data_IF_769358469250
#
_entry.id   IF_769358469250
#
_cell.length_a   1.000
_cell.length_b   1.000
_cell.length_c   1.000
_cell.angle_alpha   90.00
_cell.angle_beta   90.00
_cell.angle_gamma   90.00
#
_symmetry.space_group_name_H-M   'P 1'
#
loop_
_entity.id
_entity.type
_entity.pdbx_description
1 polymer ?
#
# COMPACT_ATOMS: atom_id res chain seq x y z
N UNK A 1 -17.25 -5.61 -9.53
CA UNK A 1 -15.93 -6.97 -9.78
C UNK A 1 -16.62 -8.41 -8.92
N UNK A 2 -16.53 -9.67 -9.33
CA UNK A 2 -17.26 -10.53 -8.64
C UNK A 2 -15.66 -10.80 -7.35
N UNK A 3 -15.75 -10.66 -6.27
CA UNK A 3 -14.61 -10.92 -5.18
C UNK A 3 -15.49 -11.78 -4.41
N UNK A 4 -14.00 -12.67 -4.02
CA UNK A 4 -14.55 -14.04 -3.16
C UNK A 4 -13.58 -13.77 -1.90
N UNK A 5 -13.54 -13.97 -0.81
CA UNK A 5 -13.27 -13.53 0.35
C UNK A 5 -13.21 -15.42 1.10
N UNK A 6 -12.14 -15.55 1.49
CA UNK A 6 -12.33 -16.96 2.81
C UNK A 6 -11.79 -16.50 3.86
N UNK A 7 -12.30 -16.56 5.05
CA UNK A 7 -12.24 -15.94 6.21
C UNK A 7 -13.10 -14.91 6.72
N UNK A 8 -14.01 -15.73 7.31
CA UNK A 8 -15.25 -14.15 8.35
C UNK A 8 -14.91 -13.46 9.62
N UNK A 9 -13.28 -13.70 9.60
CA UNK A 9 -12.78 -13.08 10.85
C UNK A 9 -12.95 -11.30 10.78
N UNK A 10 -12.06 -11.02 11.44
CA UNK A 10 -12.14 -9.03 11.66
C UNK A 10 -11.92 -9.13 10.14
N UNK A 11 -10.72 -9.03 9.36
CA UNK A 11 -10.38 -8.59 8.44
C UNK A 11 -10.85 -8.92 7.42
N UNK A 12 -11.76 -10.15 7.00
CA UNK A 12 -12.60 -10.73 6.15
C UNK A 12 -13.77 -9.78 6.00
N UNK A 13 -14.09 -9.76 7.20
CA UNK A 13 -15.68 -9.17 7.29
C UNK A 13 -15.53 -7.27 7.34
N UNK A 14 -14.44 -7.01 7.66
CA UNK A 14 -13.77 -5.09 7.39
C UNK A 14 -13.98 -4.82 5.69
N UNK A 15 -13.51 -5.83 4.84
CA UNK A 15 -13.14 -6.29 3.40
C UNK A 15 -14.32 -6.38 2.90
N UNK A 16 -15.13 -7.34 3.35
CA UNK A 16 -16.51 -7.41 2.79
C UNK A 16 -17.72 -6.46 2.33
N UNK A 17 -17.54 -5.54 4.16
CA UNK A 17 -18.12 -4.17 4.13
C UNK A 17 -18.22 -2.99 3.04
N UNK A 18 -16.44 -3.04 3.32
CA UNK A 18 -15.82 -1.72 2.26
C UNK A 18 -16.26 -1.68 0.97
N UNK A 19 -15.94 -3.52 0.55
CA UNK A 19 -15.84 -4.00 -0.94
C UNK A 19 -17.15 -3.80 -1.32
N UNK A 20 -18.31 -3.82 -0.70
CA UNK A 20 -19.95 -4.54 -1.04
C UNK A 20 -20.69 -2.98 -1.26
N UNK A 21 -20.01 -2.02 -0.02
CA UNK A 21 -20.17 -0.43 -0.39
C UNK A 21 -19.71 0.45 -1.18
N UNK A 22 -19.06 -0.21 -1.64
CA UNK A 22 -18.25 0.16 -3.39
C UNK A 22 -18.84 -0.47 -4.66
N UNK A 23 -20.18 -1.18 -4.16
CA UNK A 23 -21.04 -1.92 -5.45
C UNK A 23 -19.90 -3.17 -6.18
N UNK A 24 -18.96 -3.72 -5.26
CA UNK A 24 -18.41 -5.23 -5.76
C UNK A 24 -19.45 -6.17 -5.18
N UNK A 25 -19.59 -7.24 -5.59
CA UNK A 25 -20.71 -8.73 -5.95
C UNK A 25 -19.88 -9.38 -4.63
N UNK A 26 -19.64 -9.50 -3.25
CA UNK A 26 -19.11 -10.46 -2.66
C UNK A 26 -19.61 -11.82 -2.58
N UNK A 27 -18.88 -12.75 -2.15
CA UNK A 27 -19.20 -13.86 -1.62
C UNK A 27 -17.90 -14.37 -0.72
N UNK A 28 -18.46 -14.20 0.69
CA UNK A 28 -17.90 -14.74 1.85
C UNK A 28 -17.41 -16.02 1.76
N UNK A 29 -16.73 -16.94 2.68
CA UNK A 29 -16.46 -18.08 3.01
C UNK A 29 -15.97 -18.48 4.62
N UNK A 30 -16.62 -18.60 5.54
CA UNK A 30 -15.90 -19.20 6.35
C UNK A 30 -16.33 -20.89 6.92
N UNK A 31 -16.11 -21.39 7.82
CA UNK A 31 -16.83 -22.48 8.73
C UNK A 31 -17.49 -22.35 9.96
N UNK A 32 -17.16 -20.97 10.29
CA UNK A 32 -18.04 -20.65 11.50
C UNK A 32 -19.60 -19.55 11.05
N UNK A 33 -20.61 -20.32 10.84
CA UNK A 33 -21.90 -20.32 11.07
C UNK A 33 -22.24 -19.04 11.60
N UNK A 34 -21.62 -18.20 12.97
CA UNK A 34 -21.61 -16.92 13.51
C UNK A 34 -21.09 -15.76 12.84
N UNK A 35 -20.01 -16.42 12.47
CA UNK A 35 -19.22 -14.85 11.41
C UNK A 35 -20.06 -14.98 10.28
N UNK A 36 -20.45 -15.97 9.45
CA UNK A 36 -21.17 -15.28 8.19
C UNK A 36 -22.46 -14.89 8.72
N UNK A 37 -23.12 -15.21 9.69
CA UNK A 37 -24.41 -14.07 10.20
C UNK A 37 -24.49 -12.97 10.37
N UNK A 38 -23.62 -12.97 11.38
CA UNK A 38 -22.69 -11.46 11.80
C UNK A 38 -22.33 -11.06 10.15
N UNK A 39 -21.29 -10.76 9.75
CA UNK A 39 -21.31 -10.09 8.36
C UNK A 39 -22.80 -9.99 7.40
N UNK A 40 -23.42 -10.60 7.49
CA UNK A 40 -24.55 -11.07 6.23
C UNK A 40 -26.05 -9.96 6.89
N UNK A 41 -26.02 -10.02 8.52
CA UNK A 41 -26.16 -8.65 8.85
C UNK A 41 -26.10 -6.88 8.20
N UNK A 42 -24.72 -7.13 8.07
CA UNK A 42 -23.75 -5.66 8.15
C UNK A 42 -23.57 -5.69 6.60
N UNK A 43 -23.78 -6.39 5.94
CA UNK A 43 -23.40 -5.85 4.35
C UNK A 43 -23.78 -6.92 3.46
N UNK A 44 -24.29 -6.46 2.26
CA UNK A 44 -24.67 -7.26 1.49
C UNK A 44 -23.60 -8.06 0.52
N UNK A 45 -24.02 -9.37 1.02
CA UNK A 45 -22.72 -10.38 0.72
C UNK A 45 -23.46 -11.63 0.64
N UNK A 46 -22.46 -12.54 -0.25
CA UNK A 46 -23.16 -14.45 -0.53
C UNK A 46 -22.79 -14.47 0.60
N UNK A 47 -23.15 -15.27 1.83
CA UNK A 47 -22.20 -16.38 2.72
C UNK A 47 -22.21 -17.81 2.20
N UNK A 48 -21.15 -18.69 2.28
CA UNK A 48 -20.93 -19.45 2.10
C UNK A 48 -20.35 -20.26 3.47
N UNK A 49 -21.27 -21.03 3.77
CA UNK A 49 -21.16 -22.20 5.13
C UNK A 49 -19.27 -22.85 4.49
N UNK A 50 -18.37 -23.27 4.85
CA UNK A 50 -17.25 -24.70 5.22
C UNK A 50 -15.81 -23.82 4.90
N UNK A 51 -15.55 -25.19 4.45
CA UNK A 51 -13.67 -25.20 4.68
C UNK A 51 -13.51 -24.55 3.34
N UNK A 52 -12.50 -23.61 3.20
CA UNK A 52 -12.48 -22.82 2.28
C UNK A 52 -11.06 -23.75 1.14
N UNK A 53 -10.35 -24.53 1.86
CA UNK A 53 -9.10 -25.41 1.50
C UNK A 53 -10.14 -26.33 0.52
N UNK A 54 -11.24 -26.62 0.62
CA UNK A 54 -12.04 -27.76 -0.35
C UNK A 54 -12.67 -27.37 -1.30
N UNK A 55 -12.34 -27.78 -2.59
CA UNK A 55 -13.20 -27.92 -4.14
C UNK A 55 -14.46 -27.75 -3.82
N UNK A 56 -15.33 -28.66 -3.12
CA UNK A 56 -16.41 -28.60 -3.31
C UNK A 56 -16.85 -26.79 -2.39
N UNK A 57 -16.61 -26.50 -1.50
CA UNK A 57 -16.75 -25.13 -0.73
C UNK A 57 -16.83 -23.90 -2.16
N UNK A 58 -15.39 -23.86 -2.47
CA UNK A 58 -14.97 -23.21 -3.62
C UNK A 58 -15.52 -23.22 -4.93
N UNK A 59 -16.47 -24.54 -5.48
CA UNK A 59 -17.36 -24.15 -6.08
C UNK A 59 -18.75 -23.98 -5.82
N UNK A 60 -19.25 -23.99 -4.66
CA UNK A 60 -20.10 -23.81 -4.21
C UNK A 60 -20.46 -22.14 -3.90
N UNK A 61 -18.88 -21.53 -3.89
CA UNK A 61 -18.67 -19.80 -4.02
C UNK A 61 -18.82 -19.28 -5.55
N UNK A 62 -18.94 -19.74 -5.87
CA UNK A 62 -18.39 -19.54 -7.88
C UNK A 62 -16.93 -19.18 -7.97
N UNK A 63 -16.01 -19.67 -7.79
CA UNK A 63 -14.48 -19.09 -7.82
C UNK A 63 -13.78 -19.19 -8.75
N UNK A 64 -14.70 -19.65 -9.82
CA UNK A 64 -14.13 -19.55 -11.27
C UNK A 64 -14.60 -18.39 -11.76
N UNK A 65 -15.25 -17.99 -11.44
CA UNK A 65 -16.37 -16.83 -12.22
C UNK A 65 -15.72 -15.45 -11.47
N UNK A 66 -14.95 -15.30 -10.52
CA UNK A 66 -14.62 -14.13 -9.33
C UNK A 66 -13.16 -13.72 -10.20
N UNK A 67 -13.59 -12.29 -10.09
CA UNK A 67 -12.44 -11.39 -10.29
C UNK A 67 -10.70 -11.10 -9.84
N UNK A 68 -11.58 -11.68 -8.36
CA UNK A 68 -10.55 -11.66 -7.14
C UNK A 68 -11.11 -12.48 -6.29
N UNK A 69 -9.75 -13.27 -5.67
CA UNK A 69 -10.18 -14.19 -4.63
C UNK A 69 -9.24 -13.97 -3.40
N UNK A 70 -9.58 -13.56 -1.89
CA UNK A 70 -8.91 -13.12 -1.16
C UNK A 70 -9.13 -14.03 0.16
N UNK A 71 -7.87 -14.74 0.76
CA UNK A 71 -7.85 -15.82 1.53
C UNK A 71 -6.98 -15.20 2.81
N UNK A 72 -8.03 -14.63 3.98
CA UNK A 72 -7.32 -14.22 5.44
C UNK A 72 -8.51 -14.81 6.22
N UNK A 73 -8.35 -16.31 6.32
CA UNK A 73 -8.35 -17.41 7.45
C UNK A 73 -7.78 -16.94 8.45
N UNK A 74 -7.76 -17.51 9.84
CA UNK A 74 -6.55 -17.34 11.13
C UNK A 74 -5.46 -17.79 10.22
N UNK A 75 -5.51 -18.77 9.96
CA UNK A 75 -4.53 -20.13 9.77
C UNK A 75 -3.55 -19.31 8.28
N UNK A 76 -2.22 -19.19 8.19
CA UNK A 76 -1.58 -19.31 7.03
C UNK A 76 -1.60 -19.78 6.04
N UNK A 77 -1.28 -21.67 6.62
CA UNK A 77 -1.56 -22.74 5.36
C UNK A 77 -2.52 -22.72 5.07
N UNK A 78 -4.36 -22.49 5.84
CA UNK A 78 -5.02 -22.21 4.95
C UNK A 78 -5.41 -21.13 3.50
N UNK A 79 -4.68 -19.90 4.45
CA UNK A 79 -4.63 -19.10 3.10
C UNK A 79 -4.02 -19.56 2.07
N UNK A 80 -2.76 -20.18 2.12
CA UNK A 80 -1.99 -20.59 1.01
C UNK A 80 -2.76 -21.31 -0.30
N UNK A 81 -2.88 -22.28 0.87
CA UNK A 81 -3.75 -23.15 -0.03
C UNK A 81 -5.41 -23.00 -0.80
N UNK A 82 -5.71 -22.27 -0.10
CA UNK A 82 -7.23 -21.79 -0.65
C UNK A 82 -6.49 -20.84 -1.98
N UNK A 83 -5.93 -20.22 -1.28
CA UNK A 83 -5.60 -19.13 -2.66
C UNK A 83 -5.22 -19.96 -4.15
N UNK A 84 -4.34 -20.89 -3.85
CA UNK A 84 -3.51 -21.37 -4.35
C UNK A 84 -4.78 -22.49 -5.61
N UNK A 85 -5.58 -22.74 -4.50
CA UNK A 85 -7.05 -23.92 -5.11
C UNK A 85 -7.92 -22.77 -5.91
N UNK A 86 -8.18 -21.84 -5.40
CA UNK A 86 -9.03 -20.71 -6.16
C UNK A 86 -8.40 -20.44 -7.51
N UNK A 87 -6.73 -20.04 -7.60
CA UNK A 87 -6.43 -19.69 -8.70
C UNK A 87 -6.37 -20.78 -10.13
N UNK A 88 -6.52 -22.23 -9.62
CA UNK A 88 -6.05 -23.21 -10.49
C UNK A 88 -7.84 -23.71 -10.49
N UNK A 89 -8.73 -23.11 -10.00
CA UNK A 89 -9.95 -23.17 -10.57
C UNK A 89 -10.52 -22.62 -11.57
N UNK A 90 -10.14 -20.63 -11.36
CA UNK A 90 -9.87 -20.14 -12.05
C UNK A 90 -10.36 -19.03 -11.97
N UNK A 91 -10.08 -18.40 -10.84
CA UNK A 91 -10.13 -16.88 -10.12
C UNK A 91 -8.82 -16.67 -10.91
N UNK A 92 -9.28 -14.91 -11.20
CA UNK A 92 -8.86 -14.33 -12.06
C UNK A 92 -7.18 -13.72 -11.34
N UNK A 93 -7.72 -13.51 -10.23
CA UNK A 93 -6.29 -13.54 -9.26
C UNK A 93 -6.82 -13.53 -8.06
N UNK A 94 -5.32 -14.17 -7.29
CA UNK A 94 -5.17 -14.45 -5.58
C UNK A 94 -4.42 -13.73 -5.27
N UNK A 95 -5.41 -13.77 -3.46
CA UNK A 95 -4.46 -12.96 -2.46
C UNK A 95 -4.59 -14.15 -1.62
N UNK A 96 -3.17 -13.79 -0.92
CA UNK A 96 -2.99 -14.81 0.70
C UNK A 96 -2.64 -14.04 1.94
N UNK A 97 -3.14 -13.99 2.47
CA UNK A 97 -2.72 -13.62 3.93
C UNK A 97 -1.88 -14.92 4.47
N UNK A 98 -0.64 -13.69 5.15
CA UNK A 98 0.57 -15.17 5.75
C UNK A 98 1.09 -14.13 6.80
N UNK A 99 2.07 -14.97 7.67
CA UNK A 99 2.29 -14.52 9.13
C UNK A 99 3.70 -14.94 9.23
N UNK A 100 4.19 -15.46 8.31
CA UNK A 100 5.77 -15.81 7.89
C UNK A 100 6.45 -14.81 6.84
N UNK A 101 7.50 -14.13 7.49
CA UNK A 101 8.03 -12.67 6.27
C UNK A 101 9.09 -13.42 5.72
N UNK A 102 9.60 -14.70 6.19
CA UNK A 102 10.14 -15.50 4.97
C UNK A 102 9.38 -15.71 3.24
N UNK A 103 8.49 -15.82 3.65
CA UNK A 103 7.77 -16.31 1.97
C UNK A 103 7.31 -14.77 1.03
N UNK A 104 8.43 -13.75 1.75
CA UNK A 104 8.02 -12.32 1.26
C UNK A 104 9.84 -12.06 0.63
N UNK A 105 10.57 -13.23 0.55
CA UNK A 105 12.15 -12.94 0.72
C UNK A 105 11.82 -13.57 -1.30
N UNK A 106 12.67 -12.89 -1.74
CA UNK A 106 12.36 -12.42 -3.63
C UNK A 106 12.18 -13.61 -4.20
N UNK A 107 13.22 -14.63 -3.54
CA UNK A 107 13.38 -16.38 -4.13
C UNK A 107 11.80 -17.42 -3.41
N UNK A 108 11.72 -16.76 -2.42
CA UNK A 108 10.23 -17.70 -1.84
C UNK A 108 9.25 -17.10 -2.47
N UNK A 109 9.09 -15.62 -2.59
CA UNK A 109 7.83 -15.39 -3.27
C UNK A 109 7.97 -15.46 -4.77
N UNK A 110 8.92 -15.91 -5.45
CA UNK A 110 8.57 -16.34 -7.00
C UNK A 110 7.79 -17.76 -7.18
N UNK A 111 8.31 -18.52 -6.23
CA UNK A 111 7.69 -19.66 -5.60
C UNK A 111 6.14 -20.03 -5.58
N UNK A 112 6.07 -18.60 -4.56
CA UNK A 112 4.31 -18.87 -4.53
C UNK A 112 3.51 -17.83 -5.97
N UNK A 113 4.58 -17.29 -6.38
CA UNK A 113 3.71 -16.76 -7.47
C UNK A 113 3.57 -18.16 -9.13
N UNK A 114 4.63 -18.68 -9.08
CA UNK A 114 4.51 -20.54 -9.91
C UNK A 114 3.34 -21.55 -9.50
N UNK A 115 3.08 -20.96 -7.84
CA UNK A 115 2.15 -21.95 -7.55
C UNK A 115 0.81 -21.38 -7.76
N UNK A 116 0.34 -20.05 -8.31
CA UNK A 116 -0.60 -19.15 -8.80
C UNK A 116 -1.02 -18.48 -7.91
N UNK A 117 0.13 -18.04 -6.47
CA UNK A 117 -0.73 -16.69 -5.93
C UNK A 117 -0.40 -15.86 -6.41
N UNK A 118 -0.97 -14.49 -6.68
CA UNK A 118 -0.76 -13.38 -7.53
C UNK A 118 0.16 -12.43 -6.34
N UNK A 119 -0.46 -12.58 -5.43
CA UNK A 119 0.41 -11.68 -4.77
C UNK A 119 -0.13 -11.96 -2.93
N UNK A 120 1.19 -11.97 -2.20
CA UNK A 120 0.92 -12.29 -0.44
C UNK A 120 1.10 -11.03 0.16
N UNK A 121 0.40 -11.04 1.33
CA UNK A 121 0.54 -9.41 1.71
C UNK A 121 0.75 -9.80 3.61
N UNK A 122 1.60 -9.49 4.34
CA UNK A 122 1.84 -9.83 5.35
C UNK A 122 1.48 -8.08 6.39
N UNK A 123 0.18 -8.37 6.94
CA UNK A 123 -0.83 -7.14 7.41
C UNK A 123 0.24 -6.35 8.58
N UNK A 124 0.49 -7.68 9.03
CA UNK A 124 1.91 -6.44 10.38
C UNK A 124 2.80 -6.11 10.27
N UNK A 125 3.24 -6.24 8.95
CA UNK A 125 4.86 -5.77 8.45
C UNK A 125 4.01 -4.46 7.63
N UNK A 126 2.78 -4.57 6.77
CA UNK A 126 2.05 -3.19 6.47
C UNK A 126 2.05 -2.33 7.39
N UNK A 127 1.02 -2.83 8.55
CA UNK A 127 1.13 -1.78 9.64
C UNK A 127 2.72 -1.52 10.24
N UNK A 128 3.36 -2.33 11.11
CA UNK A 128 4.82 -1.74 11.13
C UNK A 128 5.14 -0.25 10.28
N UNK A 129 5.51 -1.06 9.34
CA UNK A 129 5.88 0.36 8.01
C UNK A 129 5.18 1.69 8.32
N UNK A 130 3.71 1.44 8.26
CA UNK A 130 2.77 2.33 8.54
C UNK A 130 3.38 3.25 9.48
N UNK A 131 3.21 2.90 10.77
CA UNK A 131 4.12 2.96 11.85
C UNK A 131 5.35 3.84 11.98
N UNK A 132 5.80 3.19 11.12
CA UNK A 132 7.42 3.75 11.35
C UNK A 132 7.34 5.45 10.09
N UNK A 133 6.67 5.23 9.25
CA UNK A 133 6.23 6.09 8.71
C UNK A 133 5.65 7.46 9.49
N UNK A 134 4.59 7.38 10.22
CA UNK A 134 4.06 8.24 11.11
C UNK A 134 5.32 8.82 11.65
N UNK A 135 6.03 7.83 12.73
CA UNK A 135 7.24 8.64 13.45
C UNK A 135 8.10 9.06 13.05
N UNK A 136 8.76 8.42 11.82
CA UNK A 136 9.82 9.15 10.91
C UNK A 136 9.29 10.38 10.28
N UNK A 137 7.82 10.99 10.43
CA UNK A 137 7.72 11.92 9.22
C UNK A 137 6.93 13.05 10.03
N UNK A 138 7.34 13.48 11.51
CA UNK A 138 6.78 13.93 12.52
C UNK A 138 6.44 15.54 12.16
N UNK A 139 7.72 15.51 10.83
CA UNK A 139 7.33 17.28 10.19
C UNK A 139 6.85 17.54 9.00
N UNK A 140 7.05 16.30 8.28
CA UNK A 140 5.98 16.35 6.80
C UNK A 140 5.10 15.84 7.12
N UNK A 141 4.24 17.01 6.09
CA UNK A 141 2.76 16.73 5.99
C UNK A 141 1.80 14.95 5.32
N UNK A 142 2.82 14.75 4.12
CA UNK A 142 2.71 13.74 3.92
C UNK A 142 3.75 13.02 3.12
N UNK A 143 3.88 11.59 2.99
CA UNK A 143 5.24 10.57 2.05
C UNK A 143 4.46 10.08 1.82
N UNK A 144 4.77 9.86 0.19
CA UNK A 144 3.52 8.94 -0.60
C UNK A 144 5.29 8.14 -1.94
N UNK A 145 5.50 6.68 -1.84
CA UNK A 145 6.34 6.08 -2.35
C UNK A 145 5.78 5.65 -4.19
N UNK A 146 6.54 6.12 -5.22
CA UNK A 146 5.82 5.39 -6.30
C UNK A 146 7.13 4.32 -7.50
N UNK A 147 6.53 3.94 -7.52
CA UNK A 147 7.74 2.86 -9.05
C UNK A 147 8.49 2.06 -8.14
N UNK A 148 7.58 1.53 -7.11
CA UNK A 148 8.90 0.52 -5.94
C UNK A 148 9.65 1.30 -5.49
N UNK A 149 9.38 2.35 -4.67
CA UNK A 149 10.92 3.05 -4.55
C UNK A 149 11.38 3.82 -4.73
N UNK A 150 11.73 3.99 -6.40
CA UNK A 150 11.95 4.95 -7.04
C UNK A 150 11.87 6.39 -7.00
N UNK A 151 10.64 6.97 -7.25
CA UNK A 151 10.18 8.09 -6.88
C UNK A 151 9.42 8.10 -5.55
N UNK A 152 9.63 9.15 -4.82
CA UNK A 152 8.53 9.79 -3.81
C UNK A 152 8.14 11.34 -3.73
N UNK A 153 6.91 11.07 -3.63
CA UNK A 153 6.37 12.62 -2.97
C UNK A 153 6.76 13.21 -1.93
N UNK A 154 7.20 14.38 -1.52
CA UNK A 154 7.65 14.71 -0.51
C UNK A 154 6.61 15.89 0.01
N UNK A 155 5.65 15.76 1.01
CA UNK A 155 4.94 17.34 1.10
C UNK A 155 5.28 17.64 2.55
N UNK A 156 5.45 18.92 2.58
CA UNK A 156 6.15 19.86 3.73
C UNK A 156 5.40 20.97 3.67
N UNK A 157 5.44 21.52 4.93
CA UNK A 157 4.98 22.64 5.12
C UNK A 157 6.18 23.95 5.42
N UNK A 158 6.37 24.95 5.11
CA UNK A 158 7.37 25.58 5.27
C UNK A 158 6.91 26.36 6.08
N UNK A 159 7.94 26.56 7.35
CA UNK A 159 8.13 27.31 8.63
C UNK A 159 8.41 27.97 8.70
N UNK A 160 8.44 29.52 9.22
CA UNK A 160 9.04 30.76 9.63
C UNK A 160 10.21 30.55 9.58
N UNK A 161 11.34 29.37 10.07
CA UNK A 161 12.62 29.21 9.97
C UNK A 161 13.19 28.78 9.01
N UNK A 162 12.68 27.96 7.69
CA UNK A 162 13.05 27.02 6.75
C UNK A 162 13.32 28.04 5.87
N UNK A 163 15.02 27.47 5.50
CA UNK A 163 15.74 28.26 4.54
C UNK A 163 15.70 28.12 3.13
N UNK A 164 14.43 27.65 2.66
CA UNK A 164 13.38 28.06 1.72
C UNK A 164 12.56 29.23 1.65
N UNK A 165 12.43 29.81 2.69
CA UNK A 165 11.39 31.14 2.77
C UNK A 165 12.19 32.18 2.09
N UNK A 166 11.30 32.79 0.79
CA UNK A 166 12.10 33.80 0.68
C UNK A 166 12.98 33.72 -1.07
N UNK A 167 13.22 32.59 -0.91
CA UNK A 167 13.61 31.68 -2.24
C UNK A 167 13.17 31.26 -3.17
N UNK A 168 13.76 31.84 -5.13
CA UNK A 168 12.98 32.03 -5.89
C UNK A 168 13.37 30.48 -6.62
N UNK A 169 12.29 29.92 -6.90
CA UNK A 169 12.43 28.78 -7.80
C UNK A 169 13.13 28.77 -8.81
N UNK A 170 13.76 28.13 -9.24
CA UNK A 170 15.25 28.20 -10.49
C UNK A 170 15.20 26.48 -10.66
N UNK A 171 15.43 26.65 -12.04
CA UNK A 171 15.80 26.08 -12.80
C UNK A 171 14.96 24.40 -13.33
N UNK A 172 14.01 25.17 -13.76
CA UNK A 172 13.01 24.52 -14.68
C UNK A 172 13.27 24.05 -15.90
N UNK A 173 14.31 24.73 -16.70
CA UNK A 173 14.65 24.85 -18.09
C UNK A 173 16.23 24.11 -18.05
N UNK A 174 17.03 24.05 -17.15
CA UNK A 174 18.11 23.27 -17.30
C UNK A 174 17.94 21.51 -17.58
N UNK A 175 18.31 21.71 -18.98
CA UNK A 175 18.40 20.61 -19.38
C UNK A 175 19.40 19.32 -18.94
N UNK A 176 20.55 20.40 -18.72
CA UNK A 176 22.01 19.56 -17.96
C UNK A 176 22.22 18.89 -16.65
N UNK A 177 21.09 19.46 -15.90
CA UNK A 177 21.49 19.54 -14.36
C UNK A 177 20.41 17.83 -14.17
N UNK A 178 21.01 16.72 -13.70
CA UNK A 178 20.19 15.30 -13.02
C UNK A 178 18.85 15.71 -12.13
N UNK A 179 18.21 16.21 -12.95
CA UNK A 179 17.08 16.18 -11.96
C UNK A 179 16.70 15.16 -10.94
N UNK A 180 17.54 15.40 -9.88
CA UNK A 180 17.29 14.71 -8.36
C UNK A 180 16.06 14.61 -7.86
N UNK A 181 15.15 15.84 -7.77
CA UNK A 181 13.85 16.32 -6.99
C UNK A 181 13.36 17.58 -8.25
N UNK A 182 11.35 17.52 -8.17
CA UNK A 182 10.95 19.05 -8.73
C UNK A 182 10.02 19.26 -7.81
N UNK A 183 9.64 20.30 -7.13
CA UNK A 183 8.61 21.17 -7.18
C UNK A 183 7.64 21.14 -8.37
N UNK A 184 6.60 20.18 -7.89
CA UNK A 184 5.02 19.78 -8.65
C UNK A 184 3.78 20.74 -8.48
N UNK A 185 4.02 21.10 -7.06
CA UNK A 185 2.45 22.01 -6.75
C UNK A 185 2.85 22.94 -5.22
N UNK A 186 2.28 24.15 -5.33
CA UNK A 186 2.69 24.39 -4.12
C UNK A 186 0.85 24.95 -3.75
N UNK A 187 0.37 24.34 -2.30
CA UNK A 187 -0.39 25.39 -1.73
C UNK A 187 -0.22 26.53 -1.04
N UNK A 188 -0.86 27.80 -1.01
CA UNK A 188 -1.02 28.75 -0.38
C UNK A 188 -2.13 29.17 -0.32
N UNK A 189 -2.13 29.63 0.98
CA UNK A 189 -4.21 29.99 1.52
C UNK A 189 -5.19 29.50 0.92
N UNK A 190 -5.08 27.81 0.62
CA UNK A 190 -6.21 27.16 0.47
C UNK A 190 -6.25 26.88 -1.36
N UNK A 191 -5.43 27.59 -1.67
CA UNK A 191 -5.07 27.96 -3.34
C UNK A 191 -3.96 27.19 -3.82
N UNK A 192 -4.25 25.45 -4.75
CA UNK A 192 -3.24 25.19 -5.54
C UNK A 192 -1.97 25.93 -6.24
N UNK A 193 -1.04 25.90 -6.51
CA UNK A 193 -0.40 26.44 -7.73
C UNK A 193 0.20 26.19 -8.04
N UNK A 194 0.71 25.80 -9.84
CA UNK A 194 1.03 25.02 -10.33
C UNK A 194 3.12 25.88 -10.44
N UNK A 195 3.79 25.24 -9.97
CA UNK A 195 4.96 26.45 -10.10
C UNK A 195 5.69 26.54 -10.74
N UNK A 196 5.88 28.31 -11.42
CA UNK A 196 7.08 28.33 -12.36
C UNK A 196 7.86 28.92 -12.22
N UNK A 197 9.07 28.93 -13.10
CA UNK A 197 10.26 29.52 -12.86
C UNK A 197 9.99 31.25 -12.36
N UNK A 198 10.85 31.17 -11.15
CA UNK A 198 10.92 32.90 -10.59
C UNK A 198 9.56 32.69 -9.78
N UNK A 199 8.95 31.69 -9.19
CA UNK A 199 7.60 31.47 -8.05
C UNK A 199 8.82 31.76 -6.85
N UNK A 200 8.06 32.48 -5.88
CA UNK A 200 8.86 32.82 -4.45
C UNK A 200 8.14 32.06 -3.33
N UNK A 201 9.38 31.08 -2.81
CA UNK A 201 8.43 30.37 -1.56
C UNK A 201 8.01 31.44 -0.12
N UNK A 202 7.15 31.15 0.01
CA UNK A 202 6.64 32.00 1.27
C UNK A 202 6.28 30.93 2.18
N UNK A 203 6.11 31.86 3.68
CA UNK A 203 5.74 31.05 5.11
C UNK A 203 4.19 30.62 4.65
N UNK A 204 4.53 29.49 5.21
CA UNK A 204 3.17 28.56 5.21
C UNK A 204 2.79 27.80 4.06
N UNK A 205 3.31 27.97 3.41
CA UNK A 205 3.35 27.23 2.20
C UNK A 205 3.07 25.65 2.12
N UNK A 206 2.22 24.88 1.49
CA UNK A 206 2.76 23.63 1.51
C UNK A 206 3.41 23.04 0.12
N UNK A 207 4.38 22.85 0.76
CA UNK A 207 5.07 22.38 -1.22
C UNK A 207 4.83 20.71 -1.25
N UNK A 208 4.53 20.26 -2.54
CA UNK A 208 4.64 19.08 -3.34
C UNK A 208 6.48 19.15 -4.09
N UNK A 209 6.69 17.88 -3.85
CA UNK A 209 8.09 17.78 -4.57
C UNK A 209 8.17 16.10 -4.75
N UNK A 210 8.37 16.02 -6.03
CA UNK A 210 8.31 14.60 -6.52
C UNK A 210 10.29 14.57 -6.24
N UNK A 211 10.45 13.46 -5.90
CA UNK A 211 12.41 13.43 -5.63
C UNK A 211 12.67 12.08 -6.05
N UNK A 212 13.97 11.63 -6.17
CA UNK A 212 14.39 10.53 -6.53
C UNK A 212 14.44 9.63 -4.71
N UNK A 213 14.32 8.64 -4.88
CA UNK A 213 15.12 7.96 -3.48
C UNK A 213 16.14 8.23 -2.83
N UNK A 214 17.10 8.87 -3.44
CA UNK A 214 18.62 9.04 -3.08
C UNK A 214 18.69 10.53 -2.88
N UNK A 215 17.49 11.49 -3.35
CA UNK A 215 17.95 12.92 -2.98
C UNK A 215 16.67 13.21 -2.20
N UNK A 216 15.56 12.32 -1.08
CA UNK A 216 14.77 12.77 -0.38
C UNK A 216 14.96 13.37 1.00
N UNK A 217 16.66 13.09 1.08
CA UNK A 217 16.93 13.46 2.20
C UNK A 217 17.64 15.02 1.91
N UNK A 218 18.23 15.05 0.82
CA UNK A 218 18.41 16.51 0.43
C UNK A 218 17.68 17.51 0.80
N UNK A 219 15.84 16.99 -0.02
CA UNK A 219 14.72 17.61 0.23
C UNK A 219 14.58 18.11 1.02
N UNK A 220 14.75 17.43 2.45
CA UNK A 220 14.37 17.42 3.74
C UNK A 220 15.17 18.38 4.67
N UNK A 221 16.28 18.36 4.00
CA UNK A 221 17.61 19.13 4.50
C UNK A 221 16.80 20.62 4.58
N UNK A 222 16.56 20.56 2.89
CA UNK A 222 16.10 22.23 2.38
C UNK A 222 14.95 22.71 2.96
N UNK A 223 14.22 22.00 3.12
CA UNK A 223 12.78 22.00 4.06
C UNK A 223 13.29 22.82 5.42
N UNK A 224 14.38 22.51 5.93
CA UNK A 224 14.41 22.98 7.10
C UNK A 224 13.93 22.13 8.46
N UNK A 225 13.74 20.79 7.42
CA UNK A 225 13.48 19.70 8.69
C UNK A 225 14.41 18.77 9.05
N UNK A 226 15.25 18.82 9.60
CA UNK A 226 16.27 18.03 9.94
C UNK A 226 16.28 16.97 10.61
N UNK A 227 15.38 16.54 11.30
CA UNK A 227 14.83 15.55 12.06
C UNK A 227 14.14 14.31 11.74
N UNK A 228 15.30 13.79 10.69
CA UNK A 228 14.71 11.99 10.18
C UNK A 228 15.28 11.58 11.23
N UNK A 229 14.52 10.56 11.75
CA UNK A 229 14.71 9.40 12.04
C UNK A 229 15.23 8.46 11.37
N UNK A 230 16.54 8.17 11.34
CA UNK A 230 17.90 7.14 10.30
C UNK A 230 17.05 5.66 10.43
N UNK A 231 16.17 5.68 10.70
CA UNK A 231 15.17 4.18 10.61
C UNK A 231 15.08 3.88 9.06
N UNK A 232 15.31 4.62 8.13
CA UNK A 232 15.26 3.99 6.39
C UNK A 232 16.56 3.64 6.14
N UNK A 233 17.44 3.55 6.65
CA UNK A 233 18.81 3.13 6.08
C UNK A 233 19.32 1.86 5.97
N UNK A 234 18.96 0.80 6.56
CA UNK A 234 19.53 -0.82 7.09
C UNK A 234 18.77 -1.29 6.06
N UNK A 235 17.42 -1.30 6.00
CA UNK A 235 16.37 -2.59 5.31
C UNK A 235 16.69 -2.24 3.52
N UNK A 236 16.82 -0.71 2.91
CA UNK A 236 16.89 -0.81 1.61
C UNK A 236 18.31 -1.46 1.13
N UNK A 237 19.47 -0.58 2.12
CA UNK A 237 20.99 -1.10 2.26
C UNK A 237 21.24 -2.72 1.87
N UNK A 238 20.26 -3.33 2.60
CA UNK A 238 20.84 -5.22 2.90
C UNK A 238 20.09 -5.51 1.21
N UNK A 239 18.74 -5.18 1.02
CA UNK A 239 18.34 -5.78 -0.71
C UNK A 239 19.52 -5.58 -1.61
N UNK A 240 20.06 -4.39 -1.62
CA UNK A 240 20.84 -3.97 -2.56
C UNK A 240 22.26 -5.00 -2.51
N UNK A 241 22.27 -5.43 -1.45
CA UNK A 241 23.76 -6.15 -1.37
C UNK A 241 24.00 -7.68 -1.54
N UNK A 242 22.29 -7.67 -1.82
CA UNK A 242 22.24 -9.70 -2.10
C UNK A 242 21.88 -9.80 -4.00
N UNK A 243 22.85 -8.89 -4.75
CA UNK A 243 22.17 -9.69 -6.19
C UNK A 243 24.14 -9.85 -6.77
#
# INVERSE_FOLDING_TARGET
>A
MKIVIAGAGEMGSHLARMLSGNGHDITIIDSDQKLLSDVGSLADVITVEGDSTTFAVLRKASVRKCDLFIAVNHEENDNVVAAMLAKKLGARKSIARIDNNEYLEPNNKEMFIDMGIDYLFYPEKVAAREVINLLGHTSTTEYVDFSSGKLSLVVFRLEPASPLVGEVLTGFDDDQAPLSYRTVAITRGGQTIIPREGEQFMEGDVIYVIARQDAVREVMEFSGQSNICLLYTSDAADEARSV
#
